data_IF_709242400886
#
_entry.id   IF_709242400886
#
_cell.length_a   1.000
_cell.length_b   1.000
_cell.length_c   1.000
_cell.angle_alpha   90.00
_cell.angle_beta   90.00
_cell.angle_gamma   90.00
#
_symmetry.space_group_name_H-M   'P 1'
#
loop_
_entity.id
_entity.type
_entity.pdbx_description
1 polymer ?
#
# COMPACT_ATOMS: atom_id res chain seq x y z
N UNK A 1 10.45 -24.29 13.92
CA UNK A 1 9.24 -23.37 13.32
C UNK A 1 9.54 -23.61 11.95
N UNK A 2 8.55 -24.06 10.63
CA UNK A 2 8.79 -24.48 9.50
C UNK A 2 8.77 -23.21 9.07
N UNK A 3 10.22 -22.70 7.70
CA UNK A 3 10.30 -21.76 7.29
C UNK A 3 8.98 -22.05 5.66
N UNK A 4 7.89 -21.04 6.03
CA UNK A 4 7.42 -20.10 4.41
C UNK A 4 7.05 -19.15 4.91
N UNK A 5 6.48 -19.00 3.42
CA UNK A 5 6.11 -17.36 2.96
C UNK A 5 5.46 -16.85 3.96
N UNK A 6 4.20 -16.78 4.93
CA UNK A 6 3.84 -15.86 6.10
C UNK A 6 4.50 -15.84 7.01
N UNK A 7 5.77 -16.71 7.46
CA UNK A 7 6.58 -16.82 8.57
C UNK A 7 7.70 -15.36 7.81
N UNK A 8 8.08 -15.19 6.73
CA UNK A 8 9.13 -14.50 6.19
C UNK A 8 8.54 -13.30 6.28
N UNK A 9 7.12 -12.94 5.72
CA UNK A 9 6.75 -12.12 5.43
C UNK A 9 6.35 -11.39 6.71
N UNK A 10 6.27 -11.90 7.61
CA UNK A 10 5.99 -11.30 8.95
C UNK A 10 7.70 -10.84 9.73
N UNK A 11 8.28 -11.59 8.94
CA UNK A 11 9.73 -10.88 9.79
C UNK A 11 10.21 -10.10 9.03
N UNK A 12 9.73 -9.76 7.79
CA UNK A 12 10.21 -8.65 6.90
C UNK A 12 9.42 -7.51 7.26
N UNK A 13 7.84 -7.59 7.54
CA UNK A 13 7.05 -6.73 8.21
C UNK A 13 7.94 -5.95 9.31
N UNK A 14 8.33 -6.71 10.15
CA UNK A 14 9.12 -6.60 11.55
C UNK A 14 9.74 -5.37 11.63
N UNK A 15 11.02 -5.88 10.57
CA UNK A 15 12.50 -4.98 10.14
C UNK A 15 11.89 -3.97 9.79
N UNK A 16 10.92 -3.88 8.48
CA UNK A 16 10.29 -2.92 8.18
C UNK A 16 9.59 -1.71 9.01
N UNK A 17 9.20 -1.85 9.89
CA UNK A 17 8.62 -1.26 11.35
C UNK A 17 9.79 -1.07 12.05
N UNK A 18 10.70 -1.74 12.45
CA UNK A 18 12.13 -1.24 13.07
C UNK A 18 12.64 -0.28 12.27
N UNK A 19 12.87 -0.42 10.87
CA UNK A 19 14.66 -0.19 10.63
C UNK A 19 14.44 0.41 9.06
N UNK A 20 12.68 0.22 8.49
CA UNK A 20 12.85 0.72 7.25
C UNK A 20 13.27 -0.01 6.37
N UNK A 21 12.55 0.20 4.84
CA UNK A 21 12.58 -0.50 3.25
C UNK A 21 14.75 -0.50 3.28
N UNK A 22 15.56 0.29 3.52
CA UNK A 22 16.74 0.57 3.26
C UNK A 22 17.28 -0.52 4.28
N UNK A 23 17.15 -0.96 5.35
CA UNK A 23 17.63 -2.25 5.92
C UNK A 23 16.93 -3.29 5.89
N UNK A 24 15.79 -3.37 5.08
CA UNK A 24 15.37 -4.55 4.95
C UNK A 24 16.09 -5.36 3.67
N UNK A 25 16.85 -6.00 3.37
CA UNK A 25 17.80 -6.83 2.98
C UNK A 25 17.52 -8.95 3.03
N UNK A 26 17.94 -9.35 2.14
CA UNK A 26 17.72 -10.48 2.42
C UNK A 26 18.72 -11.61 3.16
N UNK A 27 19.57 -10.99 3.66
CA UNK A 27 20.76 -11.54 4.96
C UNK A 27 20.08 -10.97 5.82
N UNK A 28 19.89 -9.72 6.41
CA UNK A 28 19.16 -9.50 7.54
C UNK A 28 18.00 -10.30 7.24
N UNK A 29 17.37 -10.63 6.48
CA UNK A 29 15.80 -10.94 7.13
C UNK A 29 15.81 -12.73 7.40
N UNK A 30 17.11 -13.77 6.67
CA UNK A 30 17.45 -14.64 6.99
C UNK A 30 18.16 -15.01 8.68
N UNK A 31 18.99 -13.40 8.89
CA UNK A 31 19.34 -13.72 10.06
C UNK A 31 18.73 -13.62 11.03
N UNK A 32 17.38 -12.88 11.01
CA UNK A 32 16.31 -12.60 12.05
C UNK A 32 15.64 -13.70 12.09
N UNK A 33 15.71 -14.40 11.32
CA UNK A 33 14.76 -15.77 10.99
C UNK A 33 15.87 -17.12 12.00
N UNK A 34 16.92 -16.90 12.20
CA UNK A 34 18.07 -17.66 12.27
C UNK A 34 18.15 -19.01 10.90
N UNK A 35 18.01 -18.79 9.87
CA UNK A 35 18.38 -19.55 8.58
C UNK A 35 19.69 -19.23 7.74
N UNK A 36 20.14 -19.54 6.88
CA UNK A 36 21.13 -19.66 6.10
C UNK A 36 19.96 -18.41 5.29
N UNK A 37 20.74 -17.27 3.96
CA UNK A 37 20.36 -16.55 3.17
C UNK A 37 20.15 -17.83 1.89
N UNK A 38 20.29 -18.50 2.19
CA UNK A 38 19.98 -20.06 0.50
C UNK A 38 18.55 -20.20 0.87
N UNK A 39 17.97 -20.42 2.27
CA UNK A 39 16.84 -20.54 2.34
C UNK A 39 15.46 -20.05 1.86
N UNK A 40 15.76 -18.88 1.96
CA UNK A 40 14.74 -17.67 1.73
C UNK A 40 14.71 -18.09 0.14
N UNK A 41 15.88 -17.70 -0.44
CA UNK A 41 15.51 -18.31 -2.33
C UNK A 41 14.33 -19.36 -2.90
N UNK A 42 14.16 -20.33 -2.03
CA UNK A 42 13.19 -21.50 -1.77
C UNK A 42 11.73 -20.88 -2.15
N UNK A 43 11.36 -19.35 -1.43
CA UNK A 43 10.25 -19.19 -1.39
C UNK A 43 10.20 -17.79 -2.43
N UNK A 44 11.17 -16.97 -2.13
CA UNK A 44 11.29 -15.91 -2.69
C UNK A 44 12.61 -15.62 -3.68
N UNK A 45 12.44 -16.14 -4.95
CA UNK A 45 13.78 -16.13 -5.62
C UNK A 45 14.72 -14.17 -5.85
N UNK A 46 14.13 -13.83 -5.42
CA UNK A 46 14.83 -12.26 -5.38
C UNK A 46 13.99 -11.51 -4.12
N UNK A 47 15.02 -10.06 -4.02
CA UNK A 47 14.32 -8.82 -3.04
C UNK A 47 12.91 -8.40 -3.28
N UNK A 48 12.82 -8.66 -5.03
CA UNK A 48 11.82 -7.62 -5.76
C UNK A 48 10.33 -8.29 -5.55
N UNK A 49 10.71 -10.24 -5.73
CA UNK A 49 9.57 -10.96 -4.95
C UNK A 49 9.19 -11.03 -3.95
N UNK A 50 10.13 -10.45 -2.98
CA UNK A 50 9.66 -10.34 -1.67
C UNK A 50 8.97 -9.44 -1.17
N UNK A 51 9.29 -8.09 -1.75
CA UNK A 51 8.86 -6.86 -1.57
C UNK A 51 7.42 -7.28 -2.58
N UNK A 52 6.83 -7.37 -3.71
CA UNK A 52 5.57 -8.02 -4.10
C UNK A 52 4.89 -8.96 -3.19
N UNK A 53 5.51 -10.00 -2.60
CA UNK A 53 4.90 -10.47 -1.21
C UNK A 53 4.67 -9.54 -0.13
N UNK A 54 5.33 -8.49 0.19
CA UNK A 54 4.61 -7.28 1.16
C UNK A 54 3.57 -6.75 0.93
N UNK A 55 3.92 -6.25 -0.62
CA UNK A 55 2.63 -5.44 -1.04
C UNK A 55 1.45 -6.03 -1.14
N UNK A 56 1.42 -7.36 -1.35
CA UNK A 56 0.49 -8.23 -1.44
C UNK A 56 -0.37 -8.47 0.17
N UNK A 57 0.26 -8.78 0.86
CA UNK A 57 -0.28 -8.41 2.21
C UNK A 57 -0.85 -7.40 2.56
N UNK A 58 -0.41 -6.05 2.38
CA UNK A 58 -0.95 -4.70 2.46
C UNK A 58 -2.31 -4.52 1.71
N UNK A 59 -2.61 -5.44 0.38
CA UNK A 59 -3.38 -5.35 -0.42
C UNK A 59 -4.90 -6.42 0.40
N UNK A 60 -4.47 -6.92 1.20
CA UNK A 60 -5.33 -8.08 2.02
C UNK A 60 -6.63 -7.15 2.33
N UNK A 61 -6.17 -6.06 2.99
CA UNK A 61 -7.24 -4.85 3.51
C UNK A 61 -7.82 -4.50 2.55
N UNK A 62 -7.32 -4.10 1.11
CA UNK A 62 -8.15 -3.75 0.11
C UNK A 62 -9.23 -4.33 -0.96
N UNK A 63 -10.65 -3.81 -0.73
CA UNK A 63 -11.44 -4.48 -0.91
C UNK A 63 -10.92 -5.03 -3.06
N UNK A 64 -11.19 -6.57 -3.29
CA UNK A 64 -10.87 -6.61 -4.65
C UNK A 64 -11.97 -6.67 -5.49
N UNK A 65 -11.94 -5.75 -6.87
CA UNK A 65 -12.75 -5.33 -7.48
C UNK A 65 -12.68 -6.53 -8.51
N UNK A 66 -13.40 -7.49 -9.27
CA UNK A 66 -13.66 -8.20 -10.58
C UNK A 66 -14.92 -7.46 -11.06
N UNK A 67 -14.76 -7.78 -12.30
CA UNK A 67 -15.93 -7.43 -13.46
C UNK A 67 -16.78 -9.12 -12.94
N UNK A 68 -17.67 -8.48 -12.53
CA UNK A 68 -19.07 -9.55 -12.45
C UNK A 68 -19.20 -9.94 -10.99
N UNK A 69 -18.75 -9.72 -10.02
CA UNK A 69 -18.66 -10.32 -8.75
C UNK A 69 -19.18 -9.68 -7.44
N UNK A 70 -19.88 -8.06 -8.30
CA UNK A 70 -21.00 -6.96 -7.18
C UNK A 70 -22.36 -8.10 -8.03
N UNK A 71 -22.61 -8.15 -7.32
CA UNK A 71 -24.16 -8.97 -7.60
C UNK A 71 -25.14 -7.52 -8.20
N UNK A 72 -25.89 -7.54 -9.36
CA UNK A 72 -26.61 -6.87 -9.45
C UNK A 72 -27.02 -5.33 -9.51
N UNK A 73 -27.28 -5.59 -7.87
CA UNK A 73 -27.69 -3.98 -6.72
C UNK A 73 -26.53 -4.06 -6.02
N UNK A 74 -25.27 -4.63 -5.95
CA UNK A 74 -24.07 -3.89 -5.16
C UNK A 74 -23.14 -3.70 -5.92
N UNK A 75 -23.19 -3.84 -7.71
CA UNK A 75 -22.76 -2.98 -8.74
C UNK A 75 -22.80 -1.86 -9.13
N UNK A 76 -23.90 -1.59 -9.32
CA UNK A 76 -24.72 -0.57 -9.59
C UNK A 76 -24.08 0.87 -8.42
N UNK A 77 -23.67 -0.05 -7.24
CA UNK A 77 -23.92 1.29 -6.14
C UNK A 77 -22.52 1.32 -5.56
N UNK A 78 -21.99 0.25 -5.92
CA UNK A 78 -20.29 0.55 -6.20
C UNK A 78 -19.42 1.36 -7.14
N UNK A 79 -19.78 0.86 -8.45
CA UNK A 79 -19.17 1.77 -9.41
C UNK A 79 -19.80 2.85 -9.22
N UNK A 80 -18.69 4.31 -9.78
CA UNK A 80 -18.57 5.09 -9.61
C UNK A 80 -18.02 6.26 -8.59
N UNK A 81 -17.98 7.41 -8.49
CA UNK A 81 -17.41 8.24 -7.37
C UNK A 81 -17.33 7.96 -5.98
N UNK A 82 -18.18 7.32 -5.46
CA UNK A 82 -18.47 6.97 -4.33
C UNK A 82 -17.49 5.67 -4.36
N UNK A 83 -17.32 4.22 -4.79
CA UNK A 83 -16.78 3.06 -4.97
C UNK A 83 -14.81 3.54 -5.23
N UNK A 84 -14.34 4.24 -6.12
CA UNK A 84 -13.42 4.26 -6.69
C UNK A 84 -12.96 5.39 -5.32
N UNK A 85 -13.88 6.18 -5.10
CA UNK A 85 -13.43 7.25 -3.53
C UNK A 85 -12.51 5.91 -2.05
N UNK A 86 -13.84 4.91 -1.91
CA UNK A 86 -13.62 3.55 -1.15
C UNK A 86 -12.45 3.22 -1.32
N UNK A 87 -11.69 2.40 -2.23
CA UNK A 87 -10.68 1.96 -2.82
C UNK A 87 -9.37 2.67 -2.29
N UNK A 88 -9.75 4.00 -3.16
CA UNK A 88 -8.71 5.22 -2.52
C UNK A 88 -8.07 5.13 -1.62
N UNK A 89 -8.96 5.48 -0.59
CA UNK A 89 -8.91 5.42 0.96
C UNK A 89 -8.64 3.92 1.63
N UNK A 90 -9.31 3.26 0.89
CA UNK A 90 -8.17 1.63 1.48
C UNK A 90 -7.04 1.41 1.01
N UNK A 91 -6.61 1.40 -0.37
CA UNK A 91 -5.48 1.88 -0.72
C UNK A 91 -4.68 3.16 0.15
N UNK A 92 -5.04 3.63 0.67
CA UNK A 92 -3.69 4.72 0.98
C UNK A 92 -3.80 4.12 2.53
N UNK A 93 -5.30 3.91 3.12
CA UNK A 93 -4.53 3.35 4.92
C UNK A 93 -3.42 1.49 4.28
N UNK A 94 -4.05 0.49 3.44
CA UNK A 94 -2.64 -0.46 3.29
C UNK A 94 -1.53 -0.07 3.29
N UNK A 95 -1.42 1.18 2.38
CA UNK A 95 -0.15 1.95 2.04
C UNK A 95 0.79 2.22 3.11
N UNK A 96 -0.52 3.04 3.97
CA UNK A 96 0.75 3.85 5.37
C UNK A 96 0.85 3.18 6.20
N UNK A 97 -0.23 1.84 6.29
CA UNK A 97 0.27 1.29 7.67
C UNK A 97 1.27 0.48 7.93
N UNK A 98 2.09 0.11 6.82
CA UNK A 98 3.40 -0.33 6.23
C UNK A 98 4.92 0.78 6.27
N UNK A 99 5.78 0.94 7.03
CA UNK A 99 6.92 1.83 6.99
C UNK A 99 7.30 1.86 5.93
N UNK A 100 7.55 3.03 5.07
CA UNK A 100 8.30 2.66 3.50
C UNK A 100 7.10 2.15 2.68
N UNK A 101 5.75 2.19 2.86
CA UNK A 101 4.84 1.24 2.06
C UNK A 101 4.83 1.90 0.47
N UNK A 102 4.57 2.99 0.24
CA UNK A 102 4.89 3.82 -0.71
C UNK A 102 5.82 3.24 -1.66
N UNK A 103 6.72 3.41 -1.06
CA UNK A 103 8.02 2.91 -2.26
C UNK A 103 8.10 0.89 -2.69
N UNK A 104 7.40 0.18 -1.23
CA UNK A 104 7.37 -0.67 -1.62
C UNK A 104 6.09 -1.11 -2.41
N UNK A 105 5.27 -0.62 -2.76
CA UNK A 105 3.97 -0.92 -3.68
C UNK A 105 4.88 -0.22 -5.16
N UNK A 106 4.94 1.10 -5.05
CA UNK A 106 5.88 1.16 -6.07
C UNK A 106 6.80 0.30 -6.96
N UNK A 107 7.53 -0.43 -6.22
CA UNK A 107 8.22 -1.07 -7.06
C UNK A 107 8.61 -2.77 -7.16
N UNK A 108 6.59 -3.27 -6.43
CA UNK A 108 6.26 -4.02 -6.79
C UNK A 108 5.56 -4.16 -7.89
N UNK A 109 4.68 -2.54 -7.87
CA UNK A 109 4.29 -3.00 -9.33
C UNK A 109 5.11 -2.58 -10.91
N UNK A 110 6.09 -1.80 -10.24
CA UNK A 110 7.00 -1.72 -11.55
C UNK A 110 8.30 -3.47 -11.70
N UNK A 111 8.00 -4.12 -11.12
CA UNK A 111 8.60 -4.96 -10.89
C UNK A 111 7.84 -6.24 -11.47
N UNK A 112 6.01 -6.03 -11.38
CA UNK A 112 5.14 -6.92 -12.05
C UNK A 112 5.39 -8.17 -11.03
N UNK A 113 5.37 -8.20 -10.08
CA UNK A 113 5.44 -9.11 -8.36
C UNK A 113 4.55 -9.26 -7.98
N UNK A 114 2.93 -8.73 -8.56
CA UNK A 114 2.13 -8.05 -7.61
C UNK A 114 0.44 -9.51 -8.69
N UNK A 115 0.03 -10.03 -7.55
CA UNK A 115 -1.00 -10.79 -8.59
C UNK A 115 -2.17 -10.02 -8.39
N UNK A 116 -2.36 -8.90 -7.96
CA UNK A 116 -3.40 -8.37 -8.45
C UNK A 116 -3.14 -7.20 -9.27
N UNK A 117 -4.30 -6.77 -10.25
CA UNK A 117 -3.98 -5.35 -11.19
C UNK A 117 -4.68 -4.18 -10.41
N UNK A 118 -3.97 -3.41 -9.56
CA UNK A 118 -4.45 -2.52 -9.14
C UNK A 118 -4.90 -0.99 -9.44
N UNK A 119 -4.77 -0.78 -11.02
CA UNK A 119 -5.27 -0.29 -11.80
C UNK A 119 -6.67 -1.28 -12.73
N UNK A 120 -6.91 -1.87 -13.24
CA UNK A 120 -7.71 -2.43 -13.78
C UNK A 120 -8.65 -2.69 -12.55
N UNK A 121 -8.05 -3.13 -11.75
CA UNK A 121 -9.43 -3.24 -10.50
C UNK A 121 -10.03 -1.90 -10.28
N UNK A 122 -9.26 -0.47 -10.28
CA UNK A 122 -9.29 0.64 -10.11
C UNK A 122 -10.44 1.25 -11.42
N UNK A 123 -9.94 0.35 -12.45
CA UNK A 123 -10.58 1.17 -13.60
C UNK A 123 -12.08 0.58 -13.94
N UNK A 124 -12.21 -0.58 -13.39
CA UNK A 124 -13.82 -1.32 -12.94
C UNK A 124 -14.77 0.23 -12.47
N UNK A 125 -14.38 0.54 -11.48
CA UNK A 125 -15.08 1.86 -10.60
C UNK A 125 -15.05 3.42 -11.32
N UNK A 126 -14.12 3.18 -12.59
CA UNK A 126 -13.86 4.80 -12.88
C UNK A 126 -14.83 4.57 -13.99
N UNK A 127 -15.45 6.15 -13.96
CA UNK A 127 -15.98 6.96 -15.86
C UNK A 127 -14.96 6.69 -16.60
N UNK A 128 -13.61 7.40 -16.57
CA UNK A 128 -12.99 7.24 -17.42
C UNK A 128 -11.79 6.20 -17.59
N UNK A 129 -12.45 5.08 -16.74
CA UNK A 129 -11.41 3.80 -17.20
C UNK A 129 -10.36 3.78 -16.83
N UNK A 130 -9.42 2.87 -17.73
CA UNK A 130 -8.38 2.81 -17.14
C UNK A 130 -7.13 4.52 -16.93
N UNK A 131 -7.26 5.56 -17.42
CA UNK A 131 -6.68 6.51 -17.43
C UNK A 131 -6.83 7.39 -16.47
N UNK A 132 -8.27 7.11 -16.02
CA UNK A 132 -8.66 7.64 -14.32
C UNK A 132 -8.13 7.05 -13.70
N UNK A 133 -8.26 5.80 -13.42
CA UNK A 133 -7.64 4.76 -12.78
C UNK A 133 -6.16 5.00 -12.29
N UNK A 134 -5.30 5.23 -13.53
CA UNK A 134 -3.74 5.07 -13.32
C UNK A 134 -3.58 6.85 -13.05
N UNK A 135 -4.38 7.69 -13.02
CA UNK A 135 -4.16 9.22 -12.29
C UNK A 135 -4.56 8.88 -10.81
N UNK A 136 -5.29 7.97 -10.56
CA UNK A 136 -5.63 8.05 -8.97
C UNK A 136 -4.96 7.20 -8.59
N UNK A 137 -4.28 5.94 -9.61
CA UNK A 137 -2.92 5.21 -8.41
C UNK A 137 -1.69 6.10 -8.18
N UNK A 138 -1.69 7.25 -9.08
CA UNK A 138 -0.06 7.49 -8.75
C UNK A 138 -0.67 8.83 -7.78
N UNK A 139 -1.69 9.46 -8.14
CA UNK A 139 -2.04 10.61 -6.90
C UNK A 139 -1.95 9.76 -5.26
N UNK A 140 -2.44 8.57 -5.30
CA UNK A 140 -2.38 8.10 -3.99
C UNK A 140 -0.87 7.72 -3.54
N UNK A 141 -0.14 7.27 -4.00
CA UNK A 141 0.90 6.64 -4.14
C UNK A 141 1.91 7.55 -3.69
N UNK A 142 2.07 9.04 -4.32
CA UNK A 142 2.59 10.41 -4.31
C UNK A 142 2.42 10.83 -3.46
N UNK A 143 1.11 10.61 -2.51
CA UNK A 143 0.55 11.15 -1.46
C UNK A 143 0.78 10.67 -0.09
N UNK A 144 0.40 9.05 -0.49
CA UNK A 144 1.19 8.33 1.05
C UNK A 144 2.89 8.25 0.95
N UNK A 145 3.22 8.44 0.16
CA UNK A 145 4.99 8.78 0.25
C UNK A 145 5.20 10.25 0.86
N UNK A 146 4.30 11.35 0.22
CA UNK A 146 4.43 12.70 1.34
C UNK A 146 4.11 12.56 2.66
N UNK A 147 3.22 11.43 2.93
CA UNK A 147 2.37 11.32 4.41
C UNK A 147 3.78 10.55 4.98
N UNK A 148 4.61 10.00 4.83
CA UNK A 148 5.27 8.88 5.13
C UNK A 148 6.39 9.50 5.07
N UNK A 149 6.79 10.45 4.09
CA UNK A 149 8.09 10.97 4.43
C UNK A 149 7.82 12.38 5.57
N UNK A 150 6.71 12.89 5.74
CA UNK A 150 6.57 14.34 6.72
C UNK A 150 6.65 13.08 7.70
N UNK A 151 5.49 11.98 8.43
CA UNK A 151 6.14 11.02 9.62
C UNK A 151 7.61 11.20 10.17
N UNK A 152 7.91 10.55 8.56
CA UNK A 152 10.15 10.41 9.21
C UNK A 152 10.53 11.11 10.08
N UNK A 153 9.83 12.46 9.04
CA UNK A 153 11.14 14.22 9.92
C UNK A 153 10.22 13.99 10.86
N UNK A 154 8.53 14.30 11.21
CA UNK A 154 8.49 14.74 12.43
C UNK A 154 8.92 13.38 13.89
N UNK A 155 8.93 12.27 13.20
CA UNK A 155 9.65 11.36 14.35
C UNK A 155 11.12 11.44 14.49
N UNK A 156 12.07 12.21 13.49
CA UNK A 156 13.43 12.38 13.35
C UNK A 156 13.41 13.93 14.31
N UNK A 157 12.97 14.52 14.28
CA UNK A 157 12.64 16.03 14.94
C UNK A 157 11.94 15.80 16.61
N UNK A 158 11.15 15.10 17.05
CA UNK A 158 10.73 14.62 18.21
C UNK A 158 10.50 13.27 18.46
N UNK A 159 11.42 12.69 18.66
CA UNK A 159 11.82 10.98 19.02
C UNK A 159 10.95 10.87 20.42
N UNK A 160 10.72 11.77 21.19
CA UNK A 160 10.62 11.53 22.92
C UNK A 160 8.79 11.95 23.20
N UNK A 161 8.22 12.45 22.20
CA UNK A 161 6.44 12.48 22.19
C UNK A 161 6.27 10.81 22.61
N UNK A 162 5.39 10.48 23.52
CA UNK A 162 4.52 9.78 23.67
C UNK A 162 3.02 10.10 23.19
N UNK A 163 2.41 9.08 22.29
CA UNK A 163 0.72 9.96 21.29
C UNK A 163 0.85 11.10 21.60
N UNK A 164 1.47 12.09 20.80
CA UNK A 164 1.06 13.67 20.77
C UNK A 164 -0.20 13.59 19.97
N UNK A 165 -1.30 13.88 20.40
CA UNK A 165 -2.50 14.57 20.31
C UNK A 165 -2.45 15.87 18.98
N UNK A 166 -1.73 16.21 18.72
CA UNK A 166 -1.33 17.30 17.95
C UNK A 166 -0.85 16.83 16.62
N UNK A 167 -0.05 15.67 16.69
CA UNK A 167 0.49 14.84 15.80
C UNK A 167 -0.37 14.06 14.96
N UNK A 168 -1.75 13.14 15.62
CA UNK A 168 -2.93 12.65 15.39
C UNK A 168 -3.96 13.27 14.57
N UNK A 169 -4.07 14.15 15.18
CA UNK A 169 -4.93 15.51 14.61
C UNK A 169 -4.74 16.18 12.91
N UNK A 170 -3.23 16.16 12.95
CA UNK A 170 -2.18 16.52 11.43
C UNK A 170 -2.25 15.62 10.81
N UNK A 171 -1.84 13.90 10.85
CA UNK A 171 -2.25 12.66 10.12
C UNK A 171 -3.50 12.81 9.94
N UNK A 172 -4.48 13.18 11.23
CA UNK A 172 -5.66 12.88 10.65
C UNK A 172 -6.62 13.96 9.30
N UNK A 173 -5.61 14.99 9.50
CA UNK A 173 -5.84 16.41 8.56
C UNK A 173 -5.16 16.14 7.15
N UNK A 174 -4.06 16.07 7.12
CA UNK A 174 -3.46 15.33 6.00
C UNK A 174 -3.98 14.45 5.14
N UNK A 175 -5.00 13.49 5.93
CA UNK A 175 -5.61 11.86 5.14
C UNK A 175 -6.72 12.53 4.50
N UNK A 176 -7.33 13.85 5.52
CA UNK A 176 -8.83 14.34 4.99
C UNK A 176 -8.51 14.69 3.34
N UNK A 177 -7.35 15.73 3.49
CA UNK A 177 -6.87 16.51 2.01
C UNK A 177 -6.91 15.75 1.10
N UNK A 178 -5.93 14.58 1.12
CA UNK A 178 -5.75 13.76 0.10
C UNK A 178 -6.96 12.94 -0.29
N UNK A 179 -8.13 12.31 0.39
CA UNK A 179 -8.97 12.13 0.26
C UNK A 179 -9.75 13.17 -0.66
N UNK A 180 -9.65 14.13 -0.57
CA UNK A 180 -10.77 15.57 -0.92
C UNK A 180 -9.70 15.34 -1.75
N UNK A 181 -8.85 15.28 -2.21
CA UNK A 181 -7.89 15.20 -3.59
C UNK A 181 -8.50 14.20 -5.24
N UNK A 182 -8.38 12.86 -4.28
CA UNK A 182 -9.06 11.82 -4.82
C UNK A 182 -10.45 12.41 -5.68
N UNK A 183 -11.30 12.78 -4.32
CA UNK A 183 -12.62 13.14 -4.88
C UNK A 183 -12.91 13.97 -6.35
N UNK A 184 -11.96 14.94 -5.94
CA UNK A 184 -11.92 16.02 -6.87
C UNK A 184 -11.30 15.48 -8.46
N UNK A 185 -10.61 14.45 -8.36
CA UNK A 185 -9.86 14.24 -9.50
C UNK A 185 -11.06 12.87 -9.64
N UNK A 186 -11.83 12.55 -8.95
CA UNK A 186 -12.89 11.21 -9.48
C UNK A 186 -13.84 12.44 -10.03
N UNK A 187 -14.35 13.46 -9.64
CA UNK A 187 -15.51 14.27 -9.95
C UNK A 187 -14.77 14.91 -11.26
N UNK A 188 -13.65 15.52 -11.73
CA UNK A 188 -13.04 15.69 -12.74
C UNK A 188 -13.44 15.33 -14.19
N UNK A 189 -13.45 14.44 -14.02
CA UNK A 189 -14.00 13.07 -15.18
C UNK A 189 -15.20 13.26 -15.44
N UNK A 190 -16.04 12.92 -15.27
CA UNK A 190 -17.57 13.31 -15.12
C UNK A 190 -18.37 14.05 -16.56
N UNK A 191 -17.49 14.71 -16.88
CA UNK A 191 -17.87 16.11 -17.91
C UNK A 191 -17.74 15.49 -19.46
#
# INVERSE_FOLDING_TARGET
>A
MQLNKPVILDAAQAILQEYGLADLTMRRLATSLSVAPGALYWHFPNKQALLGGVAQVMMEQVPSVTAGVTGAAGAANAAGVAGAEEYCAALLTAITSVRDGAEIMVAALASETMDRDVVAELAHLCEGGHHQAQALVRFVLGSAWDLQTRQTVRERLNPAEEADPAGDADDSTDRHEVLAGVRAIVAGWSS
#
